data_IF_348478085749
#
_entry.id   IF_348478085749
#
_cell.length_a   1.000
_cell.length_b   1.000
_cell.length_c   1.000
_cell.angle_alpha   90.00
_cell.angle_beta   90.00
_cell.angle_gamma   90.00
#
_symmetry.space_group_name_H-M   'P 1'
#
loop_
_entity.id
_entity.type
_entity.pdbx_description
1 polymer ?
#
# COMPACT_ATOMS: atom_id res chain seq x y z
N UNK A 1 21.84 -5.69 -48.41
CA UNK A 1 22.32 -6.44 -47.96
C UNK A 1 20.99 -5.96 -46.46
N UNK A 2 19.82 -6.41 -46.61
CA UNK A 2 19.08 -6.33 -45.46
C UNK A 2 19.44 -6.94 -44.38
N UNK A 3 19.31 -5.83 -43.47
CA UNK A 3 19.67 -6.45 -41.94
C UNK A 3 18.22 -7.23 -41.45
N UNK A 4 17.73 -8.16 -41.14
CA UNK A 4 16.72 -9.01 -40.62
C UNK A 4 17.18 -8.38 -38.80
N UNK A 5 15.81 -7.84 -38.67
CA UNK A 5 15.35 -7.74 -37.43
C UNK A 5 14.19 -8.23 -37.14
N UNK A 6 14.63 -10.01 -36.56
CA UNK A 6 14.14 -10.70 -35.73
C UNK A 6 13.21 -10.15 -34.38
N UNK A 7 12.01 -9.24 -34.18
CA UNK A 7 11.51 -9.14 -32.99
C UNK A 7 11.01 -10.53 -32.55
N UNK A 8 11.66 -10.48 -31.29
CA UNK A 8 11.44 -11.96 -30.86
C UNK A 8 9.96 -11.92 -29.95
N UNK A 9 8.79 -12.21 -29.94
CA UNK A 9 7.42 -12.01 -29.84
C UNK A 9 7.76 -12.81 -28.44
N UNK A 10 8.00 -12.72 -27.62
CA UNK A 10 7.78 -13.51 -25.92
C UNK A 10 6.54 -13.55 -25.61
N UNK A 11 6.17 -14.25 -26.83
CA UNK A 11 4.61 -15.20 -25.97
C UNK A 11 5.15 -15.92 -25.05
N UNK A 12 4.00 -15.53 -23.47
CA UNK A 12 4.00 -16.45 -22.58
C UNK A 12 3.86 -17.61 -22.93
N UNK A 13 4.39 -18.95 -23.08
CA UNK A 13 4.25 -20.38 -23.22
C UNK A 13 3.79 -21.11 -22.00
N UNK A 14 2.66 -20.66 -22.01
CA UNK A 14 1.83 -21.41 -20.58
C UNK A 14 2.32 -22.92 -20.47
N UNK A 15 3.29 -22.68 -19.73
CA UNK A 15 3.91 -24.17 -19.42
C UNK A 15 3.52 -24.77 -17.79
N UNK A 16 2.82 -24.08 -16.96
CA UNK A 16 1.98 -24.47 -15.74
C UNK A 16 0.48 -24.23 -16.38
N UNK A 17 -0.43 -25.54 -16.00
CA UNK A 17 -1.73 -26.15 -16.16
C UNK A 17 -2.79 -25.26 -15.60
N UNK A 18 -2.59 -23.87 -15.85
CA UNK A 18 -4.04 -22.76 -15.23
C UNK A 18 -3.25 -21.12 -15.61
N UNK A 19 -4.45 -20.64 -15.15
CA UNK A 19 -4.29 -19.23 -15.11
C UNK A 19 -3.10 -18.79 -14.69
N UNK A 20 -2.69 -17.53 -14.82
CA UNK A 20 -1.96 -16.76 -13.96
C UNK A 20 -2.80 -16.52 -12.72
N UNK A 21 -2.06 -16.55 -11.91
CA UNK A 21 -2.66 -16.60 -10.46
C UNK A 21 -2.04 -14.87 -10.23
N UNK A 22 -2.59 -13.78 -9.79
CA UNK A 22 -2.12 -12.08 -10.02
C UNK A 22 -2.77 -11.47 -8.90
N UNK A 23 -2.15 -10.99 -7.82
CA UNK A 23 -2.84 -10.33 -6.47
C UNK A 23 -2.27 -8.89 -6.87
N UNK A 24 -2.96 -8.00 -7.04
CA UNK A 24 -3.53 -6.87 -6.96
C UNK A 24 -3.79 -5.77 -5.98
N UNK A 25 -3.09 -4.61 -5.60
CA UNK A 25 -3.43 -3.83 -4.71
C UNK A 25 -2.82 -2.41 -5.52
N UNK A 26 -4.48 -1.64 -5.35
CA UNK A 26 -4.41 -0.27 -6.38
C UNK A 26 -4.61 0.65 -4.89
N UNK A 27 -3.18 0.86 -4.22
CA UNK A 27 -3.55 2.17 -2.95
C UNK A 27 -3.04 3.44 -3.58
N UNK A 28 -3.59 4.57 -2.37
CA UNK A 28 -3.39 6.01 -2.53
C UNK A 28 -2.33 6.52 -3.24
N UNK A 29 -1.28 5.98 -2.61
CA UNK A 29 0.27 6.63 -2.92
C UNK A 29 0.83 5.45 -4.08
N UNK A 30 1.26 4.14 -4.21
CA UNK A 30 1.71 3.32 -4.46
C UNK A 30 0.20 1.87 -5.24
N UNK A 31 0.52 1.61 -6.43
CA UNK A 31 0.15 -0.06 -6.92
C UNK A 31 1.07 -0.71 -6.88
N UNK A 32 0.59 -1.66 -5.98
CA UNK A 32 1.53 -3.39 -6.64
C UNK A 32 0.48 -4.29 -7.01
N UNK A 33 1.53 -4.72 -8.26
CA UNK A 33 1.32 -6.33 -8.53
C UNK A 33 2.03 -7.28 -8.25
N UNK A 34 1.70 -8.22 -8.24
CA UNK A 34 2.38 -9.44 -7.38
C UNK A 34 2.25 -10.59 -8.19
N UNK A 35 2.70 -11.60 -8.68
CA UNK A 35 2.50 -12.44 -9.66
C UNK A 35 4.06 -13.45 -9.70
N UNK A 36 3.43 -15.22 -9.59
CA UNK A 36 4.86 -15.70 -10.13
C UNK A 36 4.95 -15.37 -11.95
N UNK A 37 6.29 -15.40 -12.09
CA UNK A 37 6.94 -15.43 -13.95
C UNK A 37 7.25 -17.06 -14.48
N UNK A 38 7.76 -17.45 -15.27
CA UNK A 38 7.38 -18.12 -16.09
C UNK A 38 7.87 -19.71 -15.48
N UNK A 39 9.34 -18.83 -14.79
CA UNK A 39 10.16 -20.39 -13.67
C UNK A 39 9.20 -20.31 -12.42
N UNK A 40 7.97 -19.72 -12.23
CA UNK A 40 7.35 -19.63 -10.76
C UNK A 40 7.55 -19.06 -9.78
N UNK A 41 8.80 -17.80 -10.06
CA UNK A 41 9.42 -17.10 -9.10
C UNK A 41 8.86 -15.77 -8.63
N UNK A 42 8.50 -15.27 -7.87
CA UNK A 42 7.76 -14.68 -7.27
C UNK A 42 8.02 -12.92 -7.87
N UNK A 43 7.03 -12.19 -9.08
CA UNK A 43 7.58 -10.86 -9.31
C UNK A 43 6.75 -10.05 -9.07
N UNK A 44 7.35 -8.17 -8.39
CA UNK A 44 6.70 -7.95 -7.72
C UNK A 44 6.93 -6.65 -8.51
N UNK A 45 5.81 -5.90 -9.00
CA UNK A 45 6.40 -4.45 -9.81
C UNK A 45 5.32 -3.73 -8.56
N UNK A 46 5.93 -2.73 -7.76
CA UNK A 46 5.55 -1.05 -7.55
C UNK A 46 5.99 -0.18 -8.16
N UNK A 47 4.92 0.61 -7.92
CA UNK A 47 4.94 2.00 -8.46
C UNK A 47 4.27 3.25 -8.34
N UNK A 48 4.26 4.50 -7.92
CA UNK A 48 3.32 5.24 -7.71
C UNK A 48 2.10 5.69 -8.34
N UNK A 49 0.77 5.33 -7.74
CA UNK A 49 -0.47 5.48 -8.30
C UNK A 49 -0.93 7.12 -9.09
N UNK A 50 0.02 7.37 -10.20
CA UNK A 50 -0.22 8.52 -10.58
C UNK A 50 0.13 8.22 -12.10
N UNK A 51 -0.44 9.11 -12.93
CA UNK A 51 -0.13 9.52 -14.30
C UNK A 51 -0.40 11.22 -14.51
N UNK A 52 0.00 11.40 -15.73
CA UNK A 52 0.53 12.39 -16.38
C UNK A 52 0.57 12.29 -18.20
N UNK A 53 -0.69 13.35 -18.75
CA UNK A 53 -0.79 13.27 -19.82
C UNK A 53 0.03 14.11 -20.76
N UNK A 54 0.54 14.19 -21.85
CA UNK A 54 1.08 15.02 -22.60
C UNK A 54 0.69 14.77 -24.30
N UNK A 55 1.50 16.16 -24.97
CA UNK A 55 1.42 15.88 -26.35
C UNK A 55 2.21 15.90 -26.92
N UNK A 56 2.34 14.36 -27.79
CA UNK A 56 3.54 14.42 -28.33
C UNK A 56 3.78 15.13 -29.62
N UNK A 57 4.86 15.84 -29.42
CA UNK A 57 5.26 17.18 -30.21
C UNK A 57 5.44 16.60 -32.18
N UNK A 58 5.62 15.60 -32.22
CA UNK A 58 5.95 14.88 -33.39
C UNK A 58 4.27 14.65 -34.05
N UNK A 59 3.61 13.55 -33.41
CA UNK A 59 2.47 13.13 -34.05
C UNK A 59 1.38 14.18 -33.76
N UNK A 60 1.34 14.96 -33.11
CA UNK A 60 0.35 15.58 -32.25
C UNK A 60 -1.03 14.97 -31.30
N UNK A 61 -0.29 13.13 -31.00
CA UNK A 61 -1.34 11.98 -30.04
C UNK A 61 -0.94 12.70 -28.28
N UNK A 62 -1.67 12.82 -28.27
CA UNK A 62 -2.10 12.48 -26.42
C UNK A 62 -0.82 10.88 -26.26
N UNK A 63 -0.14 11.18 -25.30
CA UNK A 63 0.63 10.16 -24.47
C UNK A 63 0.62 10.10 -23.05
N UNK A 64 0.62 8.97 -22.53
CA UNK A 64 0.25 9.17 -21.18
C UNK A 64 1.77 8.20 -20.29
N UNK A 65 2.10 8.93 -19.51
CA UNK A 65 3.45 8.38 -18.55
C UNK A 65 2.82 8.26 -17.36
N UNK A 66 2.93 7.37 -16.78
CA UNK A 66 2.65 6.79 -15.24
C UNK A 66 3.80 6.33 -14.16
N UNK A 67 3.52 6.43 -13.18
CA UNK A 67 4.15 6.23 -11.68
C UNK A 67 5.51 7.30 -11.36
N UNK A 68 6.35 7.01 -11.00
CA UNK A 68 7.68 7.71 -11.04
C UNK A 68 8.20 8.79 -12.10
N UNK A 69 8.48 7.90 -13.12
CA UNK A 69 8.20 8.59 -14.38
C UNK A 69 7.15 10.10 -14.55
N UNK A 70 6.21 9.42 -14.27
CA UNK A 70 4.99 10.92 -14.20
C UNK A 70 5.48 11.79 -13.44
N UNK A 71 5.73 11.79 -11.84
CA UNK A 71 6.33 12.28 -10.98
C UNK A 71 7.40 13.11 -11.22
N UNK A 72 8.27 12.43 -11.64
CA UNK A 72 9.83 12.88 -12.09
C UNK A 72 9.77 14.48 -13.50
N UNK A 73 9.48 13.37 -14.49
CA UNK A 73 9.48 14.27 -15.28
C UNK A 73 8.16 15.36 -15.98
N UNK A 74 7.11 15.34 -15.42
CA UNK A 74 5.77 15.65 -15.37
C UNK A 74 5.24 16.80 -13.92
N UNK A 75 6.06 16.86 -12.90
CA UNK A 75 5.61 17.55 -11.97
C UNK A 75 4.38 17.97 -11.32
N UNK A 76 4.36 18.93 -12.80
CA UNK A 76 3.37 20.18 -13.06
C UNK A 76 1.86 19.71 -13.73
N UNK A 77 2.16 18.18 -14.06
CA UNK A 77 1.17 18.10 -14.87
C UNK A 77 -0.10 16.53 -14.25
N UNK A 78 1.25 15.89 -13.01
CA UNK A 78 0.79 14.48 -12.21
C UNK A 78 -0.51 14.46 -11.80
N UNK A 79 -1.27 13.79 -11.77
CA UNK A 79 -2.70 13.17 -11.30
C UNK A 79 -2.11 12.00 -10.90
N UNK A 80 -2.93 12.57 -8.78
CA UNK A 80 -3.19 11.46 -8.18
C UNK A 80 -4.28 10.99 -8.05
N UNK A 81 -4.98 9.56 -8.86
CA UNK A 81 -6.19 9.26 -9.35
C UNK A 81 -7.53 8.82 -7.57
N UNK A 82 -6.72 7.88 -6.54
CA UNK A 82 -7.33 7.78 -5.41
C UNK A 82 -7.32 8.20 -4.31
N UNK A 83 -8.39 8.13 -3.52
CA UNK A 83 -8.36 8.15 -2.45
C UNK A 83 -8.83 7.56 -1.34
N UNK A 84 -7.90 7.38 -0.24
CA UNK A 84 -8.40 6.22 0.65
C UNK A 84 -8.70 4.97 -0.14
N UNK A 85 -7.74 4.69 -1.37
CA UNK A 85 -7.73 3.40 -2.05
C UNK A 85 -8.62 3.47 -3.17
N UNK A 86 -9.71 4.76 -3.74
CA UNK A 86 -10.67 4.46 -3.84
C UNK A 86 -11.01 5.63 -4.97
N UNK A 87 -11.25 5.69 -6.26
CA UNK A 87 -11.45 6.05 -7.18
C UNK A 87 -13.10 7.21 -6.96
N UNK A 88 -12.86 8.31 -6.53
CA UNK A 88 -14.04 8.84 -5.62
C UNK A 88 -15.27 9.12 -6.90
N UNK A 89 -14.76 9.54 -8.07
CA UNK A 89 -16.03 10.15 -9.19
C UNK A 89 -15.53 9.33 -10.63
N UNK A 90 -16.45 9.60 -11.27
CA UNK A 90 -16.18 8.74 -12.51
C UNK A 90 -14.89 9.47 -13.29
N UNK A 91 -14.41 10.87 -13.05
CA UNK A 91 -13.57 11.16 -13.59
C UNK A 91 -12.10 10.75 -13.29
N UNK A 92 -11.90 10.42 -12.02
CA UNK A 92 -11.29 9.67 -11.24
C UNK A 92 -11.09 8.19 -11.45
N UNK A 93 -12.07 7.29 -11.54
CA UNK A 93 -11.99 6.33 -12.28
C UNK A 93 -11.41 6.30 -13.54
N UNK A 94 -12.27 6.95 -14.39
CA UNK A 94 -11.09 6.71 -16.32
C UNK A 94 -9.88 6.92 -16.00
N UNK A 95 -8.86 7.92 -15.48
CA UNK A 95 -7.73 8.02 -15.00
C UNK A 95 -6.65 6.67 -14.65
N UNK A 96 -7.88 6.16 -13.10
CA UNK A 96 -7.50 5.02 -12.80
C UNK A 96 -7.77 3.77 -14.00
N UNK A 97 -8.73 3.79 -14.36
CA UNK A 97 -8.46 2.98 -15.66
C UNK A 97 -7.55 2.77 -16.62
N UNK A 98 -7.15 4.17 -16.62
CA UNK A 98 -6.01 4.44 -17.69
C UNK A 98 -5.03 4.08 -17.21
N UNK A 99 -4.33 4.67 -16.10
CA UNK A 99 -3.48 4.07 -15.32
C UNK A 99 -3.11 2.44 -15.38
N UNK A 100 -4.05 1.84 -14.96
CA UNK A 100 -4.03 0.84 -14.80
C UNK A 100 -4.01 -0.28 -15.90
N UNK A 101 -4.72 -0.06 -17.15
CA UNK A 101 -4.05 -0.48 -18.47
C UNK A 101 -3.13 -0.71 -18.80
N UNK A 102 -2.59 0.23 -18.65
CA UNK A 102 -0.81 1.16 -19.03
C UNK A 102 -0.20 0.55 -18.18
N UNK A 103 -0.48 0.12 -17.22
CA UNK A 103 0.62 -0.94 -16.28
C UNK A 103 0.19 -2.11 -16.65
N UNK A 104 -0.42 -2.88 -16.61
CA UNK A 104 -0.59 -4.17 -17.10
C UNK A 104 -0.53 -4.79 -18.18
N UNK A 105 -0.35 -3.87 -19.10
CA UNK A 105 -0.22 -4.07 -20.69
C UNK A 105 1.54 -3.87 -20.60
N UNK A 106 1.93 -3.37 -19.83
CA UNK A 106 3.58 -2.79 -19.95
C UNK A 106 4.02 -4.19 -19.21
N UNK A 107 3.70 -4.58 -18.01
CA UNK A 107 3.82 -6.14 -17.33
C UNK A 107 3.76 -7.24 -18.15
N UNK A 108 3.05 -7.22 -19.38
CA UNK A 108 2.27 -8.25 -20.45
C UNK A 108 1.76 -8.96 -19.61
N UNK A 109 1.01 -8.68 -18.74
CA UNK A 109 0.03 -9.56 -17.90
C UNK A 109 -1.09 -10.50 -19.03
N UNK A 110 -1.15 -11.23 -19.26
CA UNK A 110 -2.15 -11.98 -20.34
C UNK A 110 -3.52 -12.52 -20.25
N UNK A 111 -4.07 -11.85 -20.44
CA UNK A 111 -6.29 -12.10 -20.23
C UNK A 111 -6.69 -12.83 -19.51
N UNK A 112 -6.38 -14.15 -19.92
CA UNK A 112 -6.43 -15.19 -18.98
C UNK A 112 -6.25 -15.26 -18.15
N UNK A 113 -5.47 -14.41 -17.38
CA UNK A 113 -5.26 -14.46 -15.56
C UNK A 113 -6.40 -14.89 -14.81
N UNK A 114 -6.67 -15.02 -13.49
CA UNK A 114 -6.88 -14.93 -12.33
C UNK A 114 -6.26 -13.81 -11.98
N UNK A 115 -7.51 -12.86 -11.15
CA UNK A 115 -7.17 -12.12 -10.48
C UNK A 115 -7.69 -11.47 -8.99
N UNK A 116 -7.19 -11.90 -8.41
CA UNK A 116 -7.78 -10.96 -6.71
C UNK A 116 -7.26 -9.81 -6.51
N UNK A 117 -8.30 -8.64 -5.90
CA UNK A 117 -7.57 -7.27 -5.79
C UNK A 117 -7.82 -6.91 -4.24
N UNK A 118 -6.87 -6.23 -3.94
CA UNK A 118 -7.29 -6.12 -2.17
C UNK A 118 -8.28 -4.40 -2.08
N UNK A 119 -9.17 -4.87 -1.41
CA UNK A 119 -10.26 -3.57 -1.60
C UNK A 119 -10.11 -3.05 0.15
N UNK A 120 -10.16 -1.12 0.42
CA UNK A 120 -10.21 -0.78 1.77
C UNK A 120 -11.21 -1.32 2.48
N UNK A 121 -11.30 -1.32 3.55
CA UNK A 121 -12.16 -1.86 4.57
C UNK A 121 -13.32 0.03 5.12
N UNK A 122 -13.80 0.33 4.14
CA UNK A 122 -14.24 1.65 4.54
C UNK A 122 -16.01 1.84 3.73
N UNK A 123 -16.92 2.09 3.95
CA UNK A 123 -17.87 2.44 3.79
C UNK A 123 -17.94 3.38 2.74
N UNK A 124 -17.81 2.95 1.50
CA UNK A 124 -18.03 3.67 -0.05
C UNK A 124 -18.33 2.69 -0.80
N UNK A 125 -19.24 2.35 -0.84
CA UNK A 125 -19.87 1.45 -1.90
C UNK A 125 -19.87 2.33 -3.63
N UNK A 126 -19.97 3.41 -3.95
CA UNK A 126 -19.32 3.66 -5.16
C UNK A 126 -18.15 4.12 -5.31
N UNK A 127 -17.10 4.20 -4.89
CA UNK A 127 -15.69 4.02 -4.67
C UNK A 127 -15.46 2.60 -5.16
N UNK A 128 -15.77 1.37 -4.57
CA UNK A 128 -15.65 0.07 -4.33
C UNK A 128 -16.47 -0.40 -5.59
N UNK A 129 -17.83 0.14 -6.49
CA UNK A 129 -17.68 -0.38 -7.25
C UNK A 129 -17.03 0.82 -8.68
N UNK A 130 -16.28 1.82 -8.66
CA UNK A 130 -15.59 2.67 -9.33
C UNK A 130 -14.22 1.50 -9.52
N UNK A 131 -14.06 1.04 -8.24
CA UNK A 131 -12.66 0.24 -8.19
C UNK A 131 -13.02 -1.23 -8.89
N UNK A 132 -13.77 -1.39 -8.82
CA UNK A 132 -14.41 -3.04 -9.55
C UNK A 132 -14.19 -2.76 -11.15
N UNK A 133 -14.91 -1.85 -11.19
CA UNK A 133 -14.76 -1.60 -13.09
C UNK A 133 -13.84 -0.92 -13.42
N UNK A 134 -12.24 -0.08 -12.67
CA UNK A 134 -10.84 -0.71 -13.07
C UNK A 134 -10.72 -1.35 -13.15
N UNK A 135 -10.98 -2.48 -12.09
CA UNK A 135 -10.13 -4.32 -12.59
C UNK A 135 -10.61 -4.46 -13.83
N UNK A 136 -11.88 -5.39 -13.71
CA UNK A 136 -12.51 -5.64 -14.59
C UNK A 136 -12.12 -5.10 -16.05
N UNK A 137 -12.27 -3.73 -16.52
CA UNK A 137 -11.83 -3.00 -17.36
C UNK A 137 -10.48 -3.00 -17.73
N UNK A 138 -9.33 -3.42 -17.32
CA UNK A 138 -8.29 -3.73 -17.73
C UNK A 138 -7.63 -4.41 -18.47
N UNK A 139 -8.83 -5.63 -19.50
CA UNK A 139 -8.23 -6.60 -19.99
C UNK A 139 -7.53 -7.82 -19.64
N UNK A 140 -7.41 -7.56 -18.29
CA UNK A 140 -6.64 -9.20 -17.96
C UNK A 140 -8.26 -9.62 -16.70
N UNK A 141 -7.69 -10.93 -16.20
CA UNK A 141 -9.17 -11.22 -15.10
C UNK A 141 -10.20 -12.59 -16.15
N UNK A 142 -9.78 -12.95 -17.55
CA UNK A 142 -10.93 -13.36 -17.91
C UNK A 142 -11.47 -14.66 -17.23
N UNK A 143 -10.08 -15.46 -16.48
CA UNK A 143 -11.11 -16.51 -15.52
C UNK A 143 -11.62 -16.38 -14.88
N UNK A 144 -10.55 -15.03 -13.79
CA UNK A 144 -11.72 -15.27 -12.58
C UNK A 144 -10.78 -13.31 -12.11
N UNK A 145 -12.08 -12.89 -11.27
CA UNK A 145 -11.36 -11.42 -10.89
C UNK A 145 -12.69 -11.69 -9.63
N UNK A 146 -12.16 -11.17 -8.73
CA UNK A 146 -12.11 -11.26 -7.20
C UNK A 146 -12.10 -10.16 -6.18
N UNK A 147 -12.47 -9.47 -5.01
CA UNK A 147 -12.07 -8.94 -4.48
C UNK A 147 -12.02 -9.09 -2.87
N UNK A 148 -11.34 -8.96 -2.13
CA UNK A 148 -11.03 -8.98 -0.54
C UNK A 148 -10.68 -8.41 0.43
N UNK A 149 -10.64 -7.93 1.26
CA UNK A 149 -10.37 -7.12 2.29
C UNK A 149 -8.93 -6.89 2.78
N UNK A 150 -8.45 -5.89 2.29
CA UNK A 150 -6.67 -5.37 1.79
C UNK A 150 -6.07 -5.84 3.47
N UNK A 151 -6.69 -5.83 4.98
CA UNK A 151 -5.73 -6.32 5.72
C UNK A 151 -6.18 -8.06 5.97
N UNK A 152 -7.06 -8.43 5.26
CA UNK A 152 -7.88 -9.84 5.11
C UNK A 152 -6.31 -10.70 3.89
N UNK A 153 -5.79 -10.14 3.04
CA UNK A 153 -5.28 -10.25 2.05
C UNK A 153 -3.50 -10.08 2.96
N UNK A 154 -3.50 -8.83 3.31
CA UNK A 154 -2.08 -8.35 4.31
C UNK A 154 -1.87 -9.67 5.13
N UNK A 155 -2.85 -10.64 6.10
CA UNK A 155 -2.33 -10.78 7.42
C UNK A 155 -1.81 -12.52 7.30
N UNK A 156 -2.15 -13.01 5.45
CA UNK A 156 -1.71 -13.94 4.83
C UNK A 156 -0.13 -14.31 5.14
N UNK A 157 0.33 -13.53 4.49
CA UNK A 157 1.88 -13.67 4.62
C UNK A 157 2.40 -13.06 5.61
N UNK A 158 1.53 -12.14 6.38
CA UNK A 158 2.59 -12.37 8.17
C UNK A 158 2.11 -13.19 9.32
N UNK A 159 1.51 -14.23 8.55
CA UNK A 159 1.14 -15.33 9.57
C UNK A 159 2.18 -16.88 8.63
N UNK A 160 3.14 -16.47 7.93
CA UNK A 160 3.85 -17.27 7.31
C UNK A 160 3.01 -18.46 6.35
N UNK A 161 2.53 -17.85 5.33
CA UNK A 161 2.33 -19.01 4.45
C UNK A 161 1.00 -19.75 4.20
N UNK A 162 0.66 -19.77 5.99
CA UNK A 162 -0.53 -20.67 5.64
C UNK A 162 -1.73 -20.19 5.81
N UNK A 163 -2.53 -20.50 4.67
CA UNK A 163 -4.11 -20.15 4.71
C UNK A 163 -4.82 -20.52 5.72
N UNK A 164 -4.49 -21.85 6.38
CA UNK A 164 -5.44 -22.11 7.35
C UNK A 164 -5.46 -21.23 8.56
N UNK A 165 -4.66 -20.49 8.92
CA UNK A 165 -4.27 -19.01 9.86
C UNK A 165 -5.74 -18.31 9.59
N UNK A 166 -5.69 -18.10 8.47
CA UNK A 166 -7.25 -17.35 8.44
C UNK A 166 -8.50 -18.29 8.70
N UNK A 167 -8.57 -19.14 8.60
CA UNK A 167 -9.42 -20.28 9.16
C UNK A 167 -9.77 -19.69 10.92
N UNK A 168 -9.33 -19.13 11.44
CA UNK A 168 -8.83 -18.88 13.10
C UNK A 168 -9.57 -17.95 13.37
N UNK A 169 -9.68 -17.22 14.37
CA UNK A 169 -9.80 -15.84 14.74
C UNK A 169 -8.60 -15.16 14.94
N UNK A 170 -8.51 -14.05 14.53
CA UNK A 170 -7.53 -12.94 14.21
C UNK A 170 -7.67 -11.60 14.21
N UNK A 171 -6.62 -10.46 14.43
CA UNK A 171 -6.89 -9.37 14.33
C UNK A 171 -5.98 -9.16 12.88
N UNK A 172 -6.09 -8.10 12.51
CA UNK A 172 -5.33 -7.61 11.18
C UNK A 172 -5.36 -6.05 11.46
N UNK A 173 -3.90 -5.49 11.17
CA UNK A 173 -3.94 -3.74 11.02
C UNK A 173 -3.50 -3.66 10.29
N UNK A 174 -3.79 -2.71 9.55
CA UNK A 174 -2.95 -2.13 7.84
C UNK A 174 -2.37 -0.34 8.53
N UNK A 175 -1.79 -0.32 8.41
CA UNK A 175 -1.00 1.26 8.90
C UNK A 175 -0.21 1.76 7.06
N UNK A 176 -1.73 2.71 6.58
CA UNK A 176 -1.83 3.13 5.26
C UNK A 176 -1.11 4.17 5.19
N UNK A 177 -1.10 4.62 4.01
CA UNK A 177 -0.73 6.18 3.77
C UNK A 177 -1.89 7.30 3.82
N UNK A 178 -3.28 6.63 3.82
CA UNK A 178 -4.58 7.83 3.52
C UNK A 178 -5.15 6.97 4.73
N UNK A 179 -5.23 5.61 5.32
CA UNK A 179 -6.37 5.06 6.61
C UNK A 179 -5.49 3.93 7.09
N UNK A 180 -5.82 4.52 8.76
CA UNK A 180 -5.29 3.29 9.42
C UNK A 180 -6.79 2.19 9.22
N UNK A 181 -6.52 0.57 9.33
CA UNK A 181 -7.48 -0.27 9.37
C UNK A 181 -7.26 -0.98 10.51
N UNK A 182 -8.70 -1.24 11.49
CA UNK A 182 -8.11 -2.63 12.07
C UNK A 182 -9.71 -3.37 12.11
N UNK A 183 -9.23 -4.64 11.74
CA UNK A 183 -10.15 -5.72 11.42
C UNK A 183 -10.06 -6.93 12.51
N UNK A 184 -11.01 -7.53 13.06
CA UNK A 184 -11.62 -8.84 13.16
C UNK A 184 -12.25 -9.91 12.52
N UNK A 185 -11.53 -10.87 12.54
CA UNK A 185 -12.03 -11.74 11.05
C UNK A 185 -12.41 -13.40 12.24
N UNK A 186 -13.07 -14.08 11.83
CA UNK A 186 -13.05 -15.34 12.04
C UNK A 186 -13.53 -16.38 10.48
N UNK A 187 -12.93 -17.19 10.92
CA UNK A 187 -13.18 -18.35 9.40
C UNK A 187 -13.01 -17.26 8.47
N UNK A 188 -11.91 -16.54 8.02
CA UNK A 188 -12.21 -15.75 6.64
C UNK A 188 -13.23 -14.16 6.78
N UNK A 189 -13.78 -14.40 7.51
CA UNK A 189 -15.33 -13.58 7.65
C UNK A 189 -15.11 -12.71 8.32
N UNK A 190 -15.06 -11.35 8.08
CA UNK A 190 -15.01 -9.88 8.61
C UNK A 190 -16.26 -9.84 9.39
N UNK A 191 -15.91 -9.51 10.90
CA UNK A 191 -16.74 -9.55 12.37
C UNK A 191 -16.92 -8.15 12.35
N UNK A 192 -15.91 -7.58 12.75
CA UNK A 192 -15.85 -6.36 13.19
C UNK A 192 -14.88 -4.88 12.22
N UNK A 193 -14.93 -4.12 11.30
CA UNK A 193 -14.49 -3.41 10.65
C UNK A 193 -14.31 -2.44 11.36
N UNK A 194 -12.84 -1.54 11.40
CA UNK A 194 -12.44 -0.19 11.52
C UNK A 194 -11.70 0.53 10.82
N UNK A 195 -12.18 1.66 10.72
CA UNK A 195 -11.46 2.51 9.69
C UNK A 195 -11.13 3.94 10.22
N UNK A 196 -10.13 4.78 10.00
CA UNK A 196 -10.00 5.93 10.26
C UNK A 196 -9.10 6.30 9.45
N UNK A 197 -9.66 8.25 8.73
CA UNK A 197 -8.86 8.75 8.30
C UNK A 197 -7.37 9.87 9.00
N UNK A 198 -7.85 9.82 10.46
CA UNK A 198 -7.53 10.51 11.14
C UNK A 198 -6.11 10.29 11.21
N UNK A 199 -5.34 9.22 10.98
CA UNK A 199 -4.19 8.79 11.75
C UNK A 199 -3.44 8.00 10.26
N UNK A 200 -2.87 8.77 9.40
CA UNK A 200 -2.38 8.54 8.73
C UNK A 200 -1.05 8.27 8.18
N UNK A 201 0.04 7.58 7.39
CA UNK A 201 1.23 8.23 6.92
C UNK A 201 1.82 9.65 6.03
N UNK A 202 0.59 10.50 5.18
CA UNK A 202 0.53 11.44 5.07
C UNK A 202 0.20 12.19 5.64
N UNK A 203 -0.42 12.02 6.56
CA UNK A 203 -0.38 13.40 7.72
C UNK A 203 1.10 13.29 8.49
N UNK A 204 1.58 11.81 8.80
CA UNK A 204 3.13 12.35 9.08
C UNK A 204 3.80 12.85 8.24
N UNK A 205 3.58 12.68 6.89
CA UNK A 205 4.97 13.11 5.32
C UNK A 205 4.60 14.73 6.12
N UNK A 206 3.32 15.37 6.70
CA UNK A 206 2.65 16.88 6.14
C UNK A 206 3.53 17.28 7.56
N UNK A 207 3.51 16.57 8.80
CA UNK A 207 3.86 16.59 9.66
C UNK A 207 5.67 17.01 9.70
N UNK A 208 5.90 15.96 9.55
CA UNK A 208 7.66 15.80 9.22
C UNK A 208 8.15 17.54 8.04
N UNK A 209 7.17 17.86 7.11
CA UNK A 209 7.50 19.17 6.35
C UNK A 209 7.75 19.75 7.23
N UNK A 210 6.40 20.22 7.81
CA UNK A 210 6.67 21.42 8.92
C UNK A 210 7.59 21.28 10.14
N UNK A 211 7.64 20.11 10.68
CA UNK A 211 8.92 20.70 11.81
C UNK A 211 10.17 20.60 10.94
N UNK A 212 10.13 19.93 9.91
CA UNK A 212 11.84 20.59 9.35
C UNK A 212 11.97 22.47 9.07
N UNK A 213 10.90 22.79 8.61
CA UNK A 213 10.60 24.18 8.87
C UNK A 213 10.91 25.09 10.06
N UNK A 214 10.09 24.59 10.91
CA UNK A 214 10.37 24.91 12.26
C UNK A 214 11.49 24.58 12.58
N UNK A 215 12.61 23.31 12.69
CA UNK A 215 13.74 22.97 12.73
C UNK A 215 14.89 23.87 12.27
N UNK A 216 14.68 24.24 11.27
CA UNK A 216 15.62 24.93 10.33
C UNK A 216 15.28 26.87 11.15
N UNK A 217 14.31 26.74 11.74
CA UNK A 217 13.49 28.62 11.89
C UNK A 217 13.05 29.34 10.20
N UNK A 218 12.42 28.63 9.53
CA UNK A 218 11.93 29.15 8.12
C UNK A 218 12.70 29.15 6.78
N UNK A 219 13.88 28.55 7.42
CA UNK A 219 15.18 28.45 6.43
C UNK A 219 14.98 27.23 5.15
N UNK A 220 14.86 26.36 5.71
CA UNK A 220 14.12 25.24 4.76
C UNK A 220 12.77 25.07 4.69
N UNK A 221 12.03 24.89 3.52
CA UNK A 221 10.73 24.50 3.09
C UNK A 221 11.08 23.11 2.16
N UNK A 222 10.91 22.33 2.52
CA UNK A 222 10.48 20.59 1.57
C UNK A 222 8.94 20.27 1.51
N UNK A 223 8.85 20.30 0.26
CA UNK A 223 7.48 19.30 0.10
C UNK A 223 7.27 18.00 0.38
N UNK A 224 5.69 17.69 0.68
CA UNK A 224 5.61 16.47 1.23
C UNK A 224 6.23 15.27 0.61
N UNK A 225 6.48 15.08 -0.27
CA UNK A 225 7.22 13.95 -1.20
C UNK A 225 8.77 14.01 -0.86
N UNK A 226 9.59 15.35 -0.67
CA UNK A 226 10.98 15.21 -0.20
C UNK A 226 11.21 14.46 1.22
N UNK A 227 9.64 15.28 2.36
CA UNK A 227 9.55 14.53 3.36
C UNK A 227 9.10 13.18 3.30
N UNK A 228 8.16 13.04 2.71
CA UNK A 228 7.89 10.95 2.87
C UNK A 228 9.37 10.56 2.13
N UNK A 229 10.72 10.87 1.50
CA UNK A 229 11.66 10.31 0.99
C UNK A 229 12.40 10.25 2.27
N UNK A 230 12.28 11.11 3.57
CA UNK A 230 13.54 10.94 4.52
C UNK A 230 12.79 9.92 5.09
N UNK A 231 11.33 10.16 5.37
CA UNK A 231 11.04 9.39 6.45
C UNK A 231 11.41 7.81 6.08
N UNK A 232 11.17 7.51 4.66
CA UNK A 232 11.41 6.03 4.20
C UNK A 232 12.86 6.02 4.12
N UNK A 233 13.71 6.85 3.94
CA UNK A 233 15.59 6.34 3.88
C UNK A 233 16.05 6.57 5.47
N UNK A 234 15.32 7.06 6.03
CA UNK A 234 16.37 7.72 7.19
C UNK A 234 15.26 7.69 8.82
N UNK A 235 14.06 7.07 8.90
CA UNK A 235 13.30 6.45 10.21
C UNK A 235 13.76 5.15 10.23
N UNK A 236 13.86 5.23 11.78
CA UNK A 236 14.44 3.93 12.49
C UNK A 236 14.09 4.36 14.10
N UNK A 237 12.95 3.39 14.43
CA UNK A 237 12.70 3.43 15.69
C UNK A 237 14.05 2.84 16.69
N UNK A 238 15.02 1.82 16.04
CA UNK A 238 16.11 1.12 16.58
C UNK A 238 17.27 1.54 16.84
N UNK A 239 17.28 2.40 15.78
CA UNK A 239 18.67 3.29 15.46
C UNK A 239 18.71 4.92 14.73
N UNK A 240 17.98 5.25 15.18
CA UNK A 240 17.57 6.68 14.17
C UNK A 240 18.98 7.44 14.50
N UNK A 241 19.51 7.71 13.01
CA UNK A 241 21.07 9.01 13.12
C UNK A 241 20.41 9.88 12.94
N UNK A 242 20.72 11.64 13.29
CA UNK A 242 20.56 12.72 12.80
C UNK A 242 21.47 12.56 11.02
N UNK A 243 21.01 13.21 10.51
CA UNK A 243 21.33 13.00 8.99
C UNK A 243 21.89 15.02 8.35
N UNK A 244 21.87 15.08 7.19
CA UNK A 244 22.12 16.24 7.01
C UNK A 244 21.81 16.08 4.96
N UNK A 245 21.47 17.11 4.95
CA UNK A 245 20.99 17.96 3.46
C UNK A 245 21.41 18.70 2.69
N UNK A 246 21.16 19.02 1.53
CA UNK A 246 21.34 19.82 0.95
C UNK A 246 20.54 20.65 -0.21
N UNK A 247 19.35 21.46 0.09
CA UNK A 247 18.58 22.26 -1.07
C UNK A 247 19.34 23.24 -1.49
N UNK A 248 18.31 23.24 -3.51
CA UNK A 248 18.66 24.61 -3.92
C UNK A 248 17.78 25.05 -3.57
N UNK A 249 18.07 26.63 -3.19
CA UNK A 249 17.00 28.20 -2.88
C UNK A 249 17.07 28.43 -4.20
N UNK A 250 15.36 29.46 -4.31
CA UNK A 250 15.18 30.04 -5.21
C UNK A 250 15.88 31.31 -4.95
N UNK A 251 17.93 31.41 -5.52
CA UNK A 251 17.99 32.57 -6.00
C UNK A 251 19.37 32.12 -6.11
N UNK A 252 19.67 30.91 -6.09
CA UNK A 252 20.91 30.22 -6.68
C UNK A 252 22.39 30.20 -5.40
N UNK A 253 21.36 29.67 -4.31
CA UNK A 253 22.45 29.18 -3.48
C UNK A 253 22.00 27.68 -2.85
N UNK A 254 23.08 27.07 -2.40
CA UNK A 254 22.76 25.59 -1.60
C UNK A 254 22.45 26.06 0.08
N UNK A 255 21.86 25.26 0.14
CA UNK A 255 21.62 25.86 2.14
C UNK A 255 21.54 24.11 2.97
N UNK A 256 22.90 23.90 3.18
CA UNK A 256 22.86 22.67 4.12
C UNK A 256 22.50 23.23 5.47
N UNK A 257 21.63 21.88 6.19
CA UNK A 257 20.65 21.96 6.97
C UNK A 257 20.85 20.24 7.69
N UNK A 258 20.68 20.14 8.87
CA UNK A 258 20.52 18.86 9.67
C UNK A 258 19.37 18.74 10.38
N UNK A 259 19.01 17.31 10.17
CA UNK A 259 17.63 16.82 10.16
C UNK A 259 17.90 15.95 11.84
N UNK A 260 17.26 16.60 12.72
CA UNK A 260 18.12 15.66 14.34
C UNK A 260 16.63 15.39 15.10
N UNK A 261 15.74 15.40 14.46
CA UNK A 261 14.17 15.16 15.31
C UNK A 261 12.67 15.20 14.52
N UNK A 262 13.09 16.10 12.98
CA UNK A 262 11.69 16.63 12.62
C UNK A 262 10.99 14.85 11.50
N UNK A 263 12.02 13.89 12.06
CA UNK A 263 11.39 12.48 10.74
C UNK A 263 11.04 11.68 11.95
N UNK A 264 11.05 12.20 13.23
CA UNK A 264 11.12 11.09 14.32
C UNK A 264 10.12 11.92 15.22
N UNK A 265 9.71 12.59 15.83
CA UNK A 265 9.08 13.70 16.76
C UNK A 265 7.59 13.07 15.97
N UNK A 266 7.13 12.81 14.85
CA UNK A 266 5.86 13.05 13.94
C UNK A 266 5.67 11.52 14.20
N UNK A 267 6.78 10.89 13.99
CA UNK A 267 6.40 8.87 14.15
C UNK A 267 6.25 8.87 15.75
N UNK A 268 6.71 9.12 16.38
CA UNK A 268 5.99 8.87 17.79
C UNK A 268 4.33 9.58 17.96
N UNK A 269 4.37 10.49 17.65
CA UNK A 269 2.75 10.81 17.82
C UNK A 269 1.89 10.21 16.88
N UNK A 270 2.68 9.94 15.83
CA UNK A 270 1.88 8.63 15.01
C UNK A 270 1.58 7.61 15.68
N UNK A 271 2.53 6.80 16.43
CA UNK A 271 2.53 5.62 17.09
C UNK A 271 1.54 5.80 18.45
N UNK A 272 1.94 6.76 18.98
CA UNK A 272 0.62 7.43 19.84
C UNK A 272 -1.16 7.25 19.27
N UNK A 273 -1.45 7.90 18.36
CA UNK A 273 -2.79 8.22 18.04
C UNK A 273 -2.72 6.58 17.08
N UNK A 274 -2.00 5.94 16.56
CA UNK A 274 -2.26 4.49 16.72
C UNK A 274 -2.79 3.73 17.43
N UNK A 275 -2.30 3.59 18.65
CA UNK A 275 -2.55 3.16 19.62
C UNK A 275 -3.58 3.56 20.77
N UNK A 276 -4.04 4.46 20.05
CA UNK A 276 -5.09 5.58 21.12
C UNK A 276 -6.41 4.88 19.85
N UNK A 277 -6.65 4.72 18.72
CA UNK A 277 -7.42 4.48 17.73
C UNK A 277 -7.88 3.28 17.83
N UNK A 278 -6.28 2.17 17.97
CA UNK A 278 -6.64 0.69 18.35
C UNK A 278 -7.07 0.18 19.76
N UNK A 279 -6.84 0.47 20.98
CA UNK A 279 -7.31 0.66 22.11
C UNK A 279 -8.37 0.92 22.12
N UNK A 280 -8.66 2.22 22.00
CA UNK A 280 -9.95 3.09 22.67
C UNK A 280 -11.06 3.29 21.85
N UNK A 281 -11.00 2.68 20.38
CA UNK A 281 -12.28 2.89 19.67
C UNK A 281 -12.02 1.31 19.25
N UNK A 282 -11.28 0.65 18.47
CA UNK A 282 -11.47 -0.39 17.64
C UNK A 282 -11.44 -1.89 18.26
N UNK A 283 -10.58 -1.79 19.60
CA UNK A 283 -10.76 -2.83 20.80
C UNK A 283 -12.14 -2.93 21.50
N UNK A 284 -12.14 -1.42 21.90
CA UNK A 284 -13.35 -0.98 22.94
C UNK A 284 -14.65 -1.57 22.28
N UNK A 285 -14.81 -0.81 20.90
CA UNK A 285 -15.78 -1.57 20.24
C UNK A 285 -16.12 -2.58 20.04
N UNK A 286 -14.80 -3.85 19.58
CA UNK A 286 -15.23 -5.10 19.38
C UNK A 286 -15.57 -5.81 20.63
N UNK A 287 -14.85 -5.70 22.06
CA UNK A 287 -15.09 -5.95 23.35
C UNK A 287 -16.71 -5.78 23.48
N UNK A 288 -17.42 -4.80 23.05
CA UNK A 288 -18.52 -4.30 23.52
C UNK A 288 -19.33 -5.09 22.72
N UNK A 289 -19.10 -5.53 21.52
CA UNK A 289 -20.22 -6.08 20.34
C UNK A 289 -19.70 -7.98 20.57
N UNK A 290 -18.77 -8.00 20.58
CA UNK A 290 -18.15 -9.49 20.35
C UNK A 290 -16.94 -9.68 21.27
N UNK A 291 -17.50 -9.56 22.64
CA UNK A 291 -16.32 -9.82 23.57
C UNK A 291 -15.70 -11.29 23.58
N UNK A 292 -16.64 -12.43 23.12
CA UNK A 292 -15.67 -13.62 23.28
C UNK A 292 -14.64 -13.85 21.87
N UNK A 293 -14.81 -12.71 20.55
CA UNK A 293 -13.92 -12.62 19.33
C UNK A 293 -12.82 -11.93 20.26
N UNK A 294 -12.93 -10.45 20.80
CA UNK A 294 -12.35 -9.55 21.27
C UNK A 294 -11.00 -10.46 22.27
N UNK A 295 -11.62 -11.71 23.21
CA UNK A 295 -10.79 -12.26 23.81
C UNK A 295 -10.21 -13.77 23.85
N UNK A 296 -10.93 -14.09 22.31
CA UNK A 296 -9.92 -15.22 21.87
C UNK A 296 -8.43 -14.25 20.87
N UNK A 297 -8.93 -13.19 20.03
CA UNK A 297 -8.64 -12.02 18.98
C UNK A 297 -7.03 -12.30 19.99
N UNK A 298 -6.97 -11.31 21.09
CA UNK A 298 -5.94 -11.00 21.74
C UNK A 298 -5.01 -11.93 22.43
N UNK A 299 -5.46 -13.20 22.38
CA UNK A 299 -4.33 -14.54 22.78
C UNK A 299 -3.68 -15.07 21.30
N UNK A 300 -3.77 -14.13 20.46
CA UNK A 300 -3.21 -14.61 19.01
C UNK A 300 -2.27 -13.37 18.41
N UNK A 301 -1.58 -14.30 17.41
CA UNK A 301 -0.82 -13.16 16.95
C UNK A 301 -1.49 -11.78 16.45
N UNK A 302 -1.41 -10.75 16.05
CA UNK A 302 -1.85 -9.72 15.29
C UNK A 302 -1.28 -9.23 14.20
N UNK A 303 -1.64 -9.50 13.01
CA UNK A 303 -0.89 -9.38 11.59
C UNK A 303 -0.71 -7.50 11.97
N UNK A 304 -0.02 -7.28 11.15
CA UNK A 304 0.65 -5.46 11.40
C UNK A 304 1.15 -5.58 9.60
N UNK A 305 0.38 -4.81 8.57
CA UNK A 305 0.66 -4.53 7.44
C UNK A 305 0.94 -3.28 7.29
N UNK A 306 0.59 -2.61 5.93
CA UNK A 306 0.82 -1.45 5.36
C UNK A 306 2.43 -0.58 5.14
N UNK A 307 2.56 0.45 4.05
CA UNK A 307 3.73 1.18 4.28
C UNK A 307 4.24 1.61 4.85
N UNK A 308 3.88 2.30 6.49
CA UNK A 308 4.19 2.49 7.86
C UNK A 308 4.97 1.52 8.54
N UNK A 309 4.67 0.34 8.15
CA UNK A 309 5.29 -0.86 8.82
C UNK A 309 6.23 -1.68 8.48
N UNK A 310 6.66 -0.74 7.23
CA UNK A 310 8.33 -1.06 6.43
C UNK A 310 9.12 -0.09 7.28
N UNK A 311 9.09 0.70 8.78
CA UNK A 311 10.04 1.63 9.53
C UNK A 311 10.25 0.81 9.89
N UNK A 312 11.60 0.59 9.98
CA UNK A 312 12.42 -0.48 11.26
C UNK A 312 12.35 -0.21 12.50
N UNK A 313 11.81 -1.06 13.28
CA UNK A 313 11.73 -1.23 14.77
C UNK A 313 9.86 -0.39 15.29
N UNK A 314 9.39 -0.02 13.79
CA UNK A 314 7.72 0.66 14.40
C UNK A 314 7.02 -0.64 14.84
N UNK A 315 6.94 -1.78 14.39
CA UNK A 315 6.26 -2.60 14.90
C UNK A 315 6.43 -3.35 15.95
N UNK A 316 7.42 -3.61 16.88
CA UNK A 316 7.84 -4.01 17.92
C UNK A 316 7.87 -2.26 19.17
N UNK A 317 7.81 -1.10 18.60
CA UNK A 317 7.51 -0.06 19.61
C UNK A 317 6.13 -0.10 19.63
N UNK A 318 5.07 -0.34 18.60
CA UNK A 318 3.62 -0.29 18.89
C UNK A 318 3.54 -1.20 19.24
N UNK A 319 3.74 -2.90 19.65
CA UNK A 319 3.55 -3.70 20.35
C UNK A 319 4.02 -3.19 22.15
N UNK A 320 5.34 -2.45 22.33
CA UNK A 320 5.16 -2.06 23.14
C UNK A 320 3.79 -1.08 23.73
N UNK A 321 4.08 -0.07 23.14
CA UNK A 321 3.28 0.56 24.09
C UNK A 321 1.97 0.01 23.76
N UNK A 322 1.33 -0.59 23.13
CA UNK A 322 -0.17 -1.10 22.95
C UNK A 322 -0.65 -2.50 24.10
N UNK A 323 1.10 -3.02 24.10
CA UNK A 323 0.81 -3.76 25.17
C UNK A 323 0.48 -3.17 27.15
N UNK A 324 1.09 -1.57 27.15
CA UNK A 324 1.32 -0.78 28.12
C UNK A 324 -0.37 -0.24 28.05
N UNK A 325 -0.61 0.41 26.81
CA UNK A 325 -2.26 0.73 27.01
C UNK A 325 -3.16 -0.34 27.53
N UNK A 326 -2.98 -2.11 27.03
CA UNK A 326 -4.09 -2.36 27.51
C UNK A 326 -3.61 -3.31 28.59
N UNK A 327 -2.72 -3.07 29.38
CA UNK A 327 -1.87 -3.58 30.77
C UNK A 327 -2.06 -5.07 30.58
N UNK A 328 -1.29 -5.42 29.40
CA UNK A 328 -1.23 -6.92 29.03
C UNK A 328 -0.03 -7.09 28.21
N UNK A 329 0.43 -8.92 27.92
CA UNK A 329 1.16 -8.24 26.83
C UNK A 329 0.20 -8.91 25.47
N UNK A 330 0.58 -8.11 24.26
CA UNK A 330 0.09 -8.38 22.80
C UNK A 330 1.30 -9.38 22.24
N UNK A 331 1.32 -9.75 20.59
CA UNK A 331 1.80 -10.49 20.13
C UNK A 331 1.80 -10.04 18.64
N UNK A 332 2.41 -9.38 17.93
CA UNK A 332 2.26 -8.30 17.06
C UNK A 332 3.41 -9.17 16.02
N UNK A 333 2.67 -9.08 14.85
CA UNK A 333 3.60 -9.40 13.56
C UNK A 333 3.16 -9.22 12.27
N UNK A 334 4.73 -9.10 11.20
CA UNK A 334 4.54 -8.25 10.13
C UNK A 334 5.55 -9.42 9.17
N UNK A 335 5.22 -9.23 7.87
CA UNK A 335 6.11 -10.05 6.95
C UNK A 335 7.12 -9.11 6.62
N UNK A 336 8.12 -9.79 6.27
CA UNK A 336 9.75 -9.10 5.89
C UNK A 336 8.96 -7.84 4.75
N UNK A 337 7.82 -7.67 4.54
CA UNK A 337 7.48 -6.84 2.78
C UNK A 337 5.98 -6.36 3.25
N UNK A 338 5.76 -5.56 4.45
CA UNK A 338 4.80 -5.16 4.84
C UNK A 338 3.73 -4.28 3.31
N UNK A 339 4.67 -3.50 2.84
CA UNK A 339 3.82 -2.61 2.08
C UNK A 339 3.44 -2.98 0.60
N UNK A 340 4.05 -4.88 0.55
CA UNK A 340 3.76 -5.93 -0.17
C UNK A 340 2.20 -6.81 0.12
N UNK A 341 2.12 -7.00 1.32
CA UNK A 341 1.51 -8.07 1.77
C UNK A 341 0.24 -8.21 1.10
N UNK A 342 -0.64 -7.41 1.06
CA UNK A 342 -1.49 -7.44 0.31
C UNK A 342 -1.87 -8.02 -0.79
N UNK A 343 -0.81 -7.12 -1.75
CA UNK A 343 -0.69 -8.12 -3.24
C UNK A 343 -0.29 -9.09 -2.94
N UNK A 344 0.67 -9.87 -2.03
CA UNK A 344 1.42 -10.95 -2.53
C UNK A 344 -0.02 -12.21 -1.66
N UNK A 345 -0.70 -11.56 -0.44
CA UNK A 345 -1.93 -12.58 0.14
C UNK A 345 -3.13 -12.72 -1.19
N UNK A 346 -3.11 -11.39 -1.76
CA UNK A 346 -4.02 -11.59 -2.91
C UNK A 346 -3.99 -12.73 -3.73
N UNK A 347 -2.82 -12.66 -4.26
CA UNK A 347 -1.73 -13.70 -5.23
C UNK A 347 -2.28 -14.92 -4.66
N UNK A 348 -2.07 -15.33 -3.51
CA UNK A 348 -2.19 -17.02 -2.95
C UNK A 348 -3.63 -17.01 -2.95
N UNK A 349 -4.42 -16.23 -2.79
CA UNK A 349 -5.73 -16.28 -2.86
C UNK A 349 -6.15 -16.39 -4.06
N UNK A 350 -5.59 -15.97 -5.24
CA UNK A 350 -6.10 -16.20 -6.71
C UNK A 350 -5.65 -17.62 -7.01
N UNK A 351 -4.67 -18.47 -6.39
CA UNK A 351 -3.89 -19.10 -6.81
C UNK A 351 -4.77 -20.34 -6.48
N UNK A 352 -4.95 -20.57 -5.48
CA UNK A 352 -5.80 -20.77 -4.29
C UNK A 352 -7.56 -21.41 -4.91
N UNK A 353 -7.86 -20.30 -5.26
CA UNK A 353 -8.93 -20.49 -6.15
C UNK A 353 -9.33 -20.77 -7.81
N UNK A 354 -8.15 -21.23 -7.89
CA UNK A 354 -7.67 -21.65 -9.51
C UNK A 354 -7.09 -23.42 -9.51
N UNK A 355 -6.87 -23.39 -8.00
CA UNK A 355 -6.15 -24.88 -7.67
C UNK A 355 -7.76 -25.94 -7.31
N UNK A 356 -8.41 -25.04 -7.20
CA UNK A 356 -9.68 -26.01 -6.81
C UNK A 356 -10.63 -26.46 -8.11
#
# INVERSE_FOLDING_TARGET
MAADSSETDASFDTAADGPLPVGVKLGSTRTVLYYPDEDGDPQTVRTLTCLATYEDALSGSERVVYGEQAAEEYPDRVQYMLRSGLPEDDDRADLAGTFFRELVKNQKIPADSAVVYAIPTIDNEAGLDNLAEVIEGSGIGDELVRSFPESLCGAIPAFGDDLEAIDEIFLALNLGSTNLEACAYRHGELMSPFSTGAVTGNETDRQIANMIEEETQGRVNVDVETARGYKEEHADFDDFEAFTDVIQQPGGGAHEFTIERSVMDPLDGYLDDVVDEVANNFLAELANDHMKVYQLALGRPIAVTGGMACIPGIVDELEDRLGEELQRDVDLVAPDRPDLAAAEGAQRIAERLTDD
#
